data_IF_161816569110
#
_entry.id   IF_161816569110
#
_cell.length_a   1.000
_cell.length_b   1.000
_cell.length_c   1.000
_cell.angle_alpha   90.00
_cell.angle_beta   90.00
_cell.angle_gamma   90.00
#
_symmetry.space_group_name_H-M   'P 1'
#
loop_
_entity.id
_entity.type
_entity.pdbx_description
1 polymer ?
#
# COMPACT_ATOMS: atom_id res chain seq x y z
N UNK A 1 -10.38 -8.35 22.35
CA UNK A 1 -9.95 -8.76 21.12
C UNK A 1 -10.91 -9.98 20.71
N UNK A 2 -11.46 -10.59 20.13
CA UNK A 2 -11.71 -12.18 19.62
C UNK A 2 -10.63 -12.55 19.33
N UNK A 3 -10.29 -14.20 19.49
CA UNK A 3 -9.46 -14.99 19.08
C UNK A 3 -9.12 -14.51 17.38
N UNK A 4 -10.02 -14.82 16.64
CA UNK A 4 -9.76 -14.61 15.09
C UNK A 4 -8.81 -13.31 14.58
N UNK A 5 -8.97 -12.31 15.51
CA UNK A 5 -8.62 -10.86 15.38
C UNK A 5 -7.01 -10.91 15.35
N UNK A 6 -7.01 -11.60 16.57
CA UNK A 6 -5.12 -11.78 17.24
C UNK A 6 -4.88 -12.51 16.03
N UNK A 7 -5.32 -13.67 15.89
CA UNK A 7 -4.75 -14.16 14.80
C UNK A 7 -4.43 -13.42 13.20
N UNK A 8 -5.33 -12.84 12.97
CA UNK A 8 -5.43 -12.10 11.66
C UNK A 8 -3.78 -10.86 12.22
N UNK A 9 -4.09 -10.53 13.18
CA UNK A 9 -3.01 -9.39 13.12
C UNK A 9 -1.56 -9.65 13.07
N UNK A 10 -1.50 -11.36 13.99
CA UNK A 10 -0.04 -12.30 14.31
C UNK A 10 0.12 -12.50 12.48
N UNK A 11 -0.74 -12.86 11.58
CA UNK A 11 -1.00 -13.11 10.05
C UNK A 11 0.08 -12.34 9.29
N UNK A 12 -0.87 -10.28 9.94
CA UNK A 12 -0.34 -9.65 8.81
C UNK A 12 0.92 -8.99 9.39
N UNK A 13 1.36 -9.24 10.93
CA UNK A 13 3.24 -8.97 10.94
C UNK A 13 3.54 -10.04 9.97
N UNK A 14 3.74 -11.54 9.94
CA UNK A 14 4.26 -12.20 9.31
C UNK A 14 4.29 -11.84 7.90
N UNK A 15 3.35 -11.30 7.29
CA UNK A 15 3.31 -11.11 5.98
C UNK A 15 4.37 -10.05 5.77
N UNK A 16 4.35 -9.12 6.39
CA UNK A 16 5.50 -8.01 6.40
C UNK A 16 6.44 -8.48 6.48
N UNK A 17 7.13 -9.18 7.50
CA UNK A 17 8.00 -9.95 7.97
C UNK A 17 8.70 -10.95 6.64
N UNK A 18 7.65 -11.57 6.15
CA UNK A 18 8.24 -12.51 4.99
C UNK A 18 8.35 -11.63 3.54
N UNK A 19 7.74 -11.02 3.19
CA UNK A 19 7.65 -9.57 1.92
C UNK A 19 9.11 -9.06 2.22
N UNK A 20 9.27 -8.70 3.56
CA UNK A 20 10.46 -7.78 3.71
C UNK A 20 12.11 -9.11 3.70
N UNK A 21 11.94 -9.64 3.98
CA UNK A 21 12.67 -11.05 4.13
C UNK A 21 12.89 -11.08 2.37
N UNK A 22 11.55 -11.77 1.88
CA UNK A 22 12.11 -12.97 0.51
C UNK A 22 11.61 -12.03 -0.58
N UNK A 23 11.64 -11.24 -0.59
CA UNK A 23 11.03 -10.50 -2.00
C UNK A 23 12.00 -10.60 -3.14
N UNK A 24 13.44 -9.66 -2.27
CA UNK A 24 14.17 -9.69 -3.92
C UNK A 24 14.96 -11.04 -4.23
N UNK A 25 15.11 -12.32 -3.46
CA UNK A 25 15.65 -13.50 -4.00
C UNK A 25 14.43 -14.02 -4.78
N UNK A 26 12.96 -13.91 -4.24
CA UNK A 26 11.70 -14.53 -5.38
C UNK A 26 11.75 -13.77 -6.66
N UNK A 27 12.12 -12.44 -6.24
CA UNK A 27 12.10 -11.78 -7.77
C UNK A 27 13.09 -11.90 -8.82
N UNK A 28 14.35 -12.56 -7.78
CA UNK A 28 15.19 -13.15 -8.87
C UNK A 28 15.44 -14.06 -9.64
N UNK A 29 14.46 -15.12 -8.71
CA UNK A 29 14.35 -16.61 -8.89
C UNK A 29 12.94 -16.93 -9.97
N UNK A 30 11.98 -15.73 -9.98
CA UNK A 30 11.28 -15.55 -10.80
C UNK A 30 11.50 -14.60 -12.26
N UNK A 31 12.39 -14.29 -12.06
CA UNK A 31 13.30 -13.54 -13.48
C UNK A 31 13.95 -14.50 -14.15
N UNK A 32 14.96 -15.63 -13.74
CA UNK A 32 15.31 -16.92 -13.82
C UNK A 32 14.46 -18.02 -14.64
N UNK A 33 13.45 -18.11 -13.94
CA UNK A 33 12.15 -18.95 -13.92
C UNK A 33 12.91 -19.89 -13.28
N UNK A 34 12.91 -19.95 -12.01
CA UNK A 34 13.62 -20.95 -11.16
C UNK A 34 12.67 -20.90 -9.71
N UNK A 35 12.28 -22.29 -9.53
CA UNK A 35 11.25 -22.31 -8.49
C UNK A 35 12.66 -22.49 -7.03
N UNK A 36 12.46 -21.86 -6.07
CA UNK A 36 13.13 -21.28 -5.19
C UNK A 36 12.22 -21.30 -3.88
N UNK A 37 12.42 -21.53 -2.63
CA UNK A 37 11.71 -21.86 -1.50
C UNK A 37 11.10 -20.18 -1.10
N UNK A 38 12.52 -19.27 -1.59
CA UNK A 38 12.12 -18.15 -1.71
C UNK A 38 10.72 -17.66 -2.15
N UNK A 39 10.59 -17.99 -3.66
CA UNK A 39 9.63 -17.63 -4.53
C UNK A 39 8.05 -18.35 -4.27
N UNK A 40 8.28 -19.49 -3.51
CA UNK A 40 7.22 -20.61 -2.79
C UNK A 40 6.92 -19.93 -1.64
N UNK A 41 7.78 -19.45 -0.60
CA UNK A 41 7.55 -18.51 0.70
C UNK A 41 6.71 -17.31 0.41
N UNK A 42 6.73 -16.16 -1.26
CA UNK A 42 5.81 -15.28 -1.50
C UNK A 42 4.81 -15.48 -1.87
N UNK A 43 4.75 -16.36 -2.79
CA UNK A 43 3.38 -16.97 -3.12
C UNK A 43 2.31 -17.71 -1.83
N UNK A 44 2.98 -18.37 -0.91
CA UNK A 44 1.89 -18.66 -0.22
C UNK A 44 1.71 -17.34 0.90
N UNK A 45 2.98 -16.30 1.00
CA UNK A 45 2.36 -15.18 1.73
C UNK A 45 1.59 -14.08 0.75
N UNK A 46 1.35 -13.95 -0.40
CA UNK A 46 0.45 -13.14 -1.13
C UNK A 46 -1.01 -13.91 -0.94
N UNK A 47 -0.97 -15.23 -1.24
CA UNK A 47 -2.33 -15.95 -1.49
C UNK A 47 -2.77 -15.99 0.22
N UNK A 48 -1.88 -16.91 0.45
CA UNK A 48 -2.83 -17.81 1.56
C UNK A 48 -2.71 -16.84 3.01
N UNK A 49 -1.46 -16.10 3.38
CA UNK A 49 -1.53 -15.83 4.79
C UNK A 49 -2.09 -14.51 4.16
N UNK A 50 -1.94 -13.76 3.13
CA UNK A 50 -2.68 -12.61 2.80
C UNK A 50 -4.49 -13.17 2.98
N UNK A 51 -4.57 -13.83 2.24
CA UNK A 51 -6.38 -14.72 2.06
C UNK A 51 -7.02 -14.53 3.73
N UNK A 52 -6.17 -15.26 4.82
CA UNK A 52 -6.05 -16.06 6.35
C UNK A 52 -5.91 -14.05 7.01
N UNK A 53 -5.68 -12.75 6.59
CA UNK A 53 -5.98 -11.44 7.01
C UNK A 53 -7.22 -11.20 7.27
N UNK A 54 -7.49 -11.05 6.09
CA UNK A 54 -8.69 -10.53 5.49
C UNK A 54 -9.99 -11.85 6.15
N UNK A 55 -9.97 -12.91 5.84
CA UNK A 55 -10.51 -14.28 6.63
C UNK A 55 -10.86 -14.63 8.18
N UNK A 56 -10.07 -13.75 8.50
CA UNK A 56 -9.57 -13.83 10.06
C UNK A 56 -10.47 -12.82 11.09
N UNK A 57 -9.84 -11.22 10.53
CA UNK A 57 -9.72 -9.97 10.83
C UNK A 57 -11.06 -9.45 10.84
N UNK A 58 -12.29 -10.25 9.98
CA UNK A 58 -13.56 -9.43 9.83
C UNK A 58 -13.60 -8.29 9.73
N UNK A 59 -14.20 -7.20 10.09
CA UNK A 59 -14.09 -5.69 10.30
C UNK A 59 -12.87 -5.08 10.39
N UNK A 60 -12.20 -5.72 11.39
CA UNK A 60 -10.46 -5.29 11.97
C UNK A 60 -9.52 -5.66 11.21
N UNK A 61 -9.27 -6.62 10.03
CA UNK A 61 -9.09 -6.76 8.66
C UNK A 61 -8.66 -6.38 7.50
N UNK A 62 -9.86 -5.54 7.19
CA UNK A 62 -10.18 -4.60 5.88
C UNK A 62 -9.03 -3.85 5.91
N UNK A 63 -8.85 -3.42 4.36
CA UNK A 63 -7.96 -2.34 4.22
C UNK A 63 -8.68 -1.02 4.67
N UNK A 64 -7.38 0.12 4.00
CA UNK A 64 -7.83 1.26 4.94
C UNK A 64 -7.77 2.21 4.10
N UNK A 65 -6.70 3.65 4.02
CA UNK A 65 -6.64 4.22 3.36
C UNK A 65 -6.08 3.98 2.10
N UNK A 66 -5.11 3.15 2.19
CA UNK A 66 -3.90 3.22 1.32
C UNK A 66 -4.51 2.12 0.16
N UNK A 67 -6.07 1.82 0.18
CA UNK A 67 -6.83 1.15 -0.73
C UNK A 67 -7.47 1.76 -1.17
N UNK A 68 -7.95 3.19 -1.08
CA UNK A 68 -9.08 4.61 -0.93
C UNK A 68 -8.44 5.37 -1.74
N UNK A 69 -7.14 5.54 -1.78
CA UNK A 69 -5.59 6.30 -2.85
C UNK A 69 -5.79 5.18 -3.89
N UNK A 70 -5.56 4.23 -3.90
CA UNK A 70 -5.82 3.29 -4.72
C UNK A 70 -6.88 3.15 -6.09
N UNK A 71 -8.07 3.43 -5.35
CA UNK A 71 -9.32 3.55 -5.76
C UNK A 71 -9.47 4.55 -6.68
N UNK A 72 -8.94 6.00 -5.79
CA UNK A 72 -8.70 6.66 -6.36
C UNK A 72 -7.90 6.96 -7.64
N UNK A 73 -6.54 6.30 -7.88
CA UNK A 73 -5.47 6.40 -8.77
C UNK A 73 -6.72 5.84 -10.09
N UNK A 74 -7.14 4.62 -10.03
CA UNK A 74 -8.08 4.26 -11.14
C UNK A 74 -9.14 5.46 -12.20
N UNK A 75 -9.34 6.21 -11.72
CA UNK A 75 -9.93 7.14 -12.21
C UNK A 75 -9.51 7.77 -13.49
N UNK A 76 -7.86 7.81 -13.28
CA UNK A 76 -6.97 8.44 -14.33
C UNK A 76 -6.40 7.52 -15.37
N UNK A 77 -6.87 7.53 -16.66
CA UNK A 77 -6.55 6.61 -17.60
C UNK A 77 -5.03 6.03 -17.90
N UNK A 78 -4.28 7.47 -17.50
CA UNK A 78 -2.49 7.30 -17.32
C UNK A 78 -2.20 5.85 -16.40
N UNK A 79 -2.55 5.93 -15.39
CA UNK A 79 -2.69 4.77 -14.15
C UNK A 79 -3.19 3.29 -14.79
N UNK A 80 -3.88 3.23 -15.89
CA UNK A 80 -4.80 1.94 -16.16
C UNK A 80 -3.33 0.55 -16.52
N UNK A 81 -2.56 1.43 -17.28
CA UNK A 81 -1.38 -0.04 -17.02
C UNK A 81 -0.50 -0.90 -15.72
N UNK A 82 -0.33 0.00 -14.70
CA UNK A 82 -0.11 -0.24 -14.06
C UNK A 82 -0.97 -1.44 -12.89
N UNK A 83 -0.38 -2.45 -12.23
CA UNK A 83 -1.38 -3.22 -11.36
C UNK A 83 -1.78 -2.74 -10.17
N UNK A 84 -2.70 -3.34 -10.22
CA UNK A 84 -3.36 -3.35 -8.25
C UNK A 84 -2.49 -3.07 -7.21
N UNK A 85 -1.47 -3.97 -6.99
CA UNK A 85 -0.46 -3.65 -5.71
C UNK A 85 0.61 -2.61 -6.46
N UNK A 86 0.84 -2.39 -6.84
CA UNK A 86 1.22 -1.01 -7.72
C UNK A 86 1.00 0.20 -7.25
N UNK A 87 -0.15 0.30 -7.42
CA UNK A 87 -1.54 1.57 -7.04
C UNK A 87 -1.57 1.51 -5.40
N UNK A 88 -1.87 0.27 -4.87
CA UNK A 88 -1.30 0.03 -3.52
C UNK A 88 -0.70 0.45 -2.72
N UNK A 89 0.96 0.00 -3.44
CA UNK A 89 2.16 0.42 -2.62
C UNK A 89 2.14 2.00 -2.72
N UNK A 90 1.84 3.14 -3.92
CA UNK A 90 1.93 4.18 -3.17
C UNK A 90 1.01 4.37 -2.58
N UNK A 91 -0.86 4.13 -2.42
CA UNK A 91 -1.54 4.16 -0.72
C UNK A 91 -0.66 4.03 0.16
N UNK A 92 -0.05 3.22 0.80
CA UNK A 92 0.59 2.39 1.82
C UNK A 92 1.72 3.52 2.12
N UNK A 93 2.59 4.27 1.46
CA UNK A 93 3.05 5.61 2.04
C UNK A 93 2.28 6.97 1.94
N UNK A 94 1.19 6.78 1.35
CA UNK A 94 0.42 7.70 1.23
C UNK A 94 -0.32 7.41 3.19
N UNK A 95 -1.05 6.73 3.19
CA UNK A 95 -1.77 6.13 4.25
C UNK A 95 -0.56 6.08 5.84
N UNK A 96 0.85 5.80 5.72
CA UNK A 96 1.59 6.33 6.66
C UNK A 96 2.40 7.75 6.92
N UNK A 97 1.73 8.88 5.78
CA UNK A 97 1.95 10.21 6.04
C UNK A 97 0.70 10.34 6.86
N UNK A 98 -0.29 9.97 6.68
CA UNK A 98 -1.71 10.45 6.95
C UNK A 98 -1.45 10.44 8.36
N UNK A 99 -1.16 9.07 9.08
CA UNK A 99 -1.02 8.43 10.26
C UNK A 99 0.20 8.77 10.99
N UNK A 100 1.10 9.91 10.40
CA UNK A 100 2.33 10.36 10.61
C UNK A 100 3.21 9.11 11.25
N UNK A 101 3.46 8.42 10.42
CA UNK A 101 4.59 7.36 10.88
C UNK A 101 5.51 7.26 9.92
N UNK A 102 6.40 8.34 9.97
CA UNK A 102 7.37 8.86 8.94
C UNK A 102 8.57 8.04 9.30
N UNK A 103 8.97 7.09 10.85
CA UNK A 103 10.20 6.15 10.22
C UNK A 103 9.87 4.76 9.78
N UNK A 104 8.24 4.64 10.24
CA UNK A 104 8.03 3.23 9.00
C UNK A 104 8.02 3.45 7.63
N UNK A 105 7.69 4.84 7.31
CA UNK A 105 7.68 5.18 5.75
C UNK A 105 9.14 5.11 5.42
N UNK A 106 9.60 5.91 5.87
CA UNK A 106 11.44 6.00 5.74
C UNK A 106 12.14 4.56 5.83
N UNK A 107 11.70 3.74 6.51
CA UNK A 107 12.09 1.98 6.33
C UNK A 107 11.41 1.15 4.99
N UNK A 108 10.35 1.56 4.73
CA UNK A 108 10.27 0.81 3.33
C UNK A 108 10.49 1.57 2.06
N UNK A 109 11.02 2.53 2.16
CA UNK A 109 11.52 3.64 0.98
C UNK A 109 12.61 2.20 0.36
N UNK A 110 13.61 1.93 0.77
CA UNK A 110 15.06 1.13 0.66
C UNK A 110 14.41 0.01 -0.09
N UNK A 111 13.30 -0.60 0.87
CA UNK A 111 12.77 -2.40 0.12
C UNK A 111 11.96 -1.88 -1.26
N UNK A 112 11.34 -0.53 -1.23
CA UNK A 112 10.55 -0.34 -2.50
C UNK A 112 11.24 0.09 -3.13
N UNK A 113 12.38 0.86 -3.84
CA UNK A 113 13.11 1.04 -4.57
C UNK A 113 13.76 -0.32 -4.78
N UNK A 114 14.35 -1.26 -4.28
CA UNK A 114 14.78 -2.51 -4.49
C UNK A 114 13.80 -3.29 -5.35
N UNK A 115 12.69 -3.46 -4.81
CA UNK A 115 11.87 -3.98 -5.43
C UNK A 115 11.38 -3.69 -6.55
N UNK A 116 11.33 -2.48 -6.79
CA UNK A 116 10.87 -1.85 -8.08
C UNK A 116 9.49 -1.32 -7.95
N UNK A 117 8.91 -0.91 -6.69
CA UNK A 117 7.78 -0.66 -6.34
C UNK A 117 7.78 0.98 -6.64
N UNK A 118 6.61 1.66 -6.99
CA UNK A 118 6.26 2.90 -7.54
C UNK A 118 6.26 4.27 -5.53
N UNK A 119 7.30 4.47 -6.15
CA UNK A 119 7.46 5.79 -4.76
C UNK A 119 6.26 6.78 -4.86
N UNK A 120 6.28 7.56 -5.93
CA UNK A 120 5.79 9.11 -6.15
C UNK A 120 4.23 8.50 -7.52
N UNK A 121 3.77 9.47 -8.04
CA UNK A 121 2.74 9.88 -8.71
C UNK A 121 3.12 9.90 -9.74
N UNK A 122 4.37 10.36 -9.92
CA UNK A 122 5.21 10.44 -11.68
C UNK A 122 5.62 9.39 -11.70
N UNK A 123 6.48 8.20 -10.69
CA UNK A 123 6.83 6.78 -10.96
C UNK A 123 5.07 6.23 -11.64
N UNK A 124 3.82 6.64 -11.01
CA UNK A 124 2.53 5.97 -11.26
C UNK A 124 2.36 6.75 -13.12
N UNK A 125 2.90 7.76 -13.70
CA UNK A 125 2.63 8.11 -14.52
C UNK A 125 1.86 9.27 -14.47
N UNK A 126 1.55 9.87 -13.40
CA UNK A 126 0.78 11.68 -12.88
C UNK A 126 1.57 12.37 -12.29
N UNK A 127 1.66 13.31 -12.44
CA UNK A 127 2.39 14.92 -12.20
C UNK A 127 1.21 14.66 -11.04
N UNK A 128 1.95 15.10 -9.60
CA UNK A 128 1.50 15.97 -8.62
C UNK A 128 1.12 17.41 -8.43
N UNK A 129 0.07 17.48 -9.57
CA UNK A 129 -0.53 18.44 -9.32
C UNK A 129 -1.69 19.21 -8.37
N UNK A 130 -2.06 20.60 -8.05
CA UNK A 130 -3.04 20.39 -7.14
C UNK A 130 -4.18 19.67 -7.75
N UNK A 131 -4.97 19.93 -8.68
CA UNK A 131 -6.21 19.30 -9.48
C UNK A 131 -6.13 17.51 -9.45
N UNK A 132 -4.97 16.92 -9.91
CA UNK A 132 -4.83 15.90 -9.29
C UNK A 132 -5.19 15.25 -8.24
N UNK A 133 -4.02 15.62 -7.03
CA UNK A 133 -3.95 15.89 -5.84
C UNK A 133 -5.89 15.75 -5.34
N UNK A 134 -6.63 16.89 -5.33
CA UNK A 134 -7.32 17.17 -5.00
C UNK A 134 -8.51 16.28 -5.52
N UNK A 135 -8.63 15.92 -6.73
CA UNK A 135 -9.60 14.53 -7.26
C UNK A 135 -8.93 13.27 -6.85
N UNK A 136 -7.59 12.95 -6.26
CA UNK A 136 -7.49 11.89 -5.78
C UNK A 136 -7.91 11.71 -4.34
N UNK A 137 -7.97 12.70 -3.23
CA UNK A 137 -8.57 13.37 -2.42
C UNK A 137 -10.32 12.81 -2.06
N UNK A 138 -10.61 14.10 -3.23
CA UNK A 138 -12.17 13.60 -3.45
C UNK A 138 -12.85 12.04 -3.49
N UNK A 139 -12.24 11.53 -4.44
CA UNK A 139 -12.60 9.89 -4.82
C UNK A 139 -12.41 9.39 -3.20
N UNK A 140 -10.99 9.67 -2.89
CA UNK A 140 -10.91 8.65 -1.68
C UNK A 140 -11.44 8.73 -0.08
N UNK A 141 -12.38 10.17 -0.65
CA UNK A 141 -13.30 10.53 0.99
C UNK A 141 -14.64 10.28 0.48
N UNK A 142 -15.13 9.47 -0.35
CA UNK A 142 -16.38 9.17 -0.67
C UNK A 142 -16.86 8.23 0.11
N UNK A 143 -18.38 8.18 0.63
CA UNK A 143 -18.90 7.91 2.30
C UNK A 143 -18.79 6.37 1.93
N UNK A 144 -18.22 5.41 0.82
CA UNK A 144 -18.34 4.03 0.66
C UNK A 144 -16.89 3.44 0.73
N UNK A 145 -16.08 4.37 0.92
CA UNK A 145 -14.45 4.19 1.22
C UNK A 145 -14.09 3.86 2.16
N UNK A 146 -13.01 3.41 2.20
CA UNK A 146 -11.96 2.59 3.25
C UNK A 146 -11.34 3.27 4.13
N UNK A 147 -10.84 4.63 3.95
CA UNK A 147 -10.48 5.65 4.05
C UNK A 147 -11.06 5.57 5.76
N UNK A 148 -12.32 5.49 6.08
CA UNK A 148 -13.01 6.23 7.10
C UNK A 148 -12.98 4.49 7.98
N UNK A 149 -12.15 3.80 8.10
CA UNK A 149 -11.94 2.35 9.01
C UNK A 149 -10.90 3.02 9.51
N UNK A 150 -10.00 4.26 9.20
CA UNK A 150 -9.14 4.73 9.75
C UNK A 150 -9.52 4.98 11.37
N UNK A 151 -8.38 4.92 12.37
CA UNK A 151 -8.89 6.13 13.95
C UNK A 151 -9.45 7.47 13.68
N UNK A 152 -9.14 7.94 12.74
CA UNK A 152 -8.93 9.27 12.51
C UNK A 152 -10.09 9.69 11.11
N UNK A 153 -10.87 10.22 11.35
CA UNK A 153 -11.38 11.07 9.92
C UNK A 153 -10.94 12.16 9.33
N UNK A 154 -10.49 11.97 8.31
CA UNK A 154 -9.50 13.32 7.00
C UNK A 154 -10.67 13.87 6.49
N UNK A 155 -10.26 15.03 6.27
CA UNK A 155 -10.85 16.63 5.38
C UNK A 155 -9.71 16.26 3.71
N UNK A 156 -10.72 16.38 2.77
CA UNK A 156 -10.05 16.28 1.74
C UNK A 156 -8.63 17.44 1.86
N UNK A 157 -8.64 18.36 2.31
CA UNK A 157 -7.34 19.13 2.63
C UNK A 157 -6.00 18.21 3.58
N UNK A 158 -6.05 17.51 4.33
CA UNK A 158 -5.20 16.30 4.79
C UNK A 158 -4.87 15.57 3.95
N UNK A 159 -5.86 14.56 3.65
CA UNK A 159 -5.32 13.93 2.35
C UNK A 159 -4.82 14.26 1.04
N UNK A 160 -4.54 15.26 0.94
CA UNK A 160 -4.07 16.69 -0.07
C UNK A 160 -2.26 17.09 0.44
N UNK A 161 -2.29 17.08 1.53
CA UNK A 161 -1.41 17.16 2.49
C UNK A 161 -0.57 16.31 2.58
N UNK A 162 -1.05 15.14 3.03
CA UNK A 162 -0.37 13.73 3.21
C UNK A 162 0.19 13.72 2.31
N UNK A 163 -0.56 13.71 1.06
CA UNK A 163 0.25 13.33 -0.34
C UNK A 163 1.38 13.90 -0.73
N UNK A 164 0.95 15.68 -0.68
CA UNK A 164 2.28 16.28 -1.21
C UNK A 164 3.68 16.08 -0.15
N UNK A 165 3.15 16.04 1.01
CA UNK A 165 4.16 15.36 2.10
C UNK A 165 5.21 14.25 1.65
N UNK A 166 4.33 13.21 1.24
CA UNK A 166 4.94 11.69 0.35
C UNK A 166 5.78 12.41 -0.58
N UNK A 167 5.08 13.22 -1.53
CA UNK A 167 5.57 13.64 -2.75
C UNK A 167 7.08 14.47 -2.95
N UNK A 168 6.84 15.48 -1.46
CA UNK A 168 8.11 16.40 -1.18
C UNK A 168 9.20 15.49 -0.66
N UNK A 169 9.28 14.38 0.31
CA UNK A 169 10.04 13.54 1.37
C UNK A 169 10.88 12.92 0.36
N UNK A 170 10.46 11.99 -0.72
CA UNK A 170 10.58 11.19 -2.09
C UNK A 170 11.90 11.47 -2.87
N UNK A 171 11.55 12.80 -2.89
CA UNK A 171 12.42 14.16 -4.14
C UNK A 171 13.60 14.34 -3.20
N UNK A 172 13.71 14.20 -1.73
CA UNK A 172 14.83 14.42 -0.92
C UNK A 172 15.98 13.55 -0.80
#
# INVERSE_FOLDING_TARGET
MRVPVLLSMQTANLCKQLLLQESEQALAALSQKDVTDSLISIIETNIMAGGLVGGLGDDYGRIAAAHSIHNALTQFEETHHFLHGEKVAYGILVQLALEQEWEELERLLPFYKQIGLPLSLEHLGLESSEEVLKAIADKALLPSESIHFMNESFTPNEVVNGMKSVETYIKK
#
